data_IF_985116725314
#
_entry.id   IF_985116725314
#
_cell.length_a   1.000
_cell.length_b   1.000
_cell.length_c   1.000
_cell.angle_alpha   90.00
_cell.angle_beta   90.00
_cell.angle_gamma   90.00
#
_symmetry.space_group_name_H-M   'P 1'
#
loop_
_entity.id
_entity.type
_entity.pdbx_description
1 polymer ?
#
# COMPACT_ATOMS: atom_id res chain seq x y z
N UNK A 1 -67.56 58.55 66.32
CA UNK A 1 -66.40 59.55 66.28
C UNK A 1 -67.28 59.37 64.51
N UNK A 2 -68.03 60.53 64.34
CA UNK A 2 -68.47 60.84 62.93
C UNK A 2 -67.66 62.26 62.35
N UNK A 3 -66.31 62.46 61.05
CA UNK A 3 -66.11 63.12 60.03
C UNK A 3 -66.90 63.30 59.22
N UNK A 4 -67.22 64.37 58.72
CA UNK A 4 -68.41 64.58 57.47
C UNK A 4 -69.11 63.88 57.45
N UNK A 5 -69.72 63.17 58.10
CA UNK A 5 -70.61 62.15 58.44
C UNK A 5 -72.05 62.69 59.45
N UNK A 6 -73.18 62.60 59.56
CA UNK A 6 -74.01 62.60 60.60
C UNK A 6 -74.77 61.23 61.33
N UNK A 7 -74.55 60.13 60.44
CA UNK A 7 -75.16 59.02 61.54
C UNK A 7 -73.70 57.92 61.61
N UNK A 8 -73.09 57.71 62.12
CA UNK A 8 -71.47 56.90 61.63
C UNK A 8 -71.73 55.61 61.58
N UNK A 9 -71.74 55.17 60.87
CA UNK A 9 -71.57 53.40 61.20
C UNK A 9 -70.52 52.43 61.89
N UNK A 10 -69.47 53.31 62.34
CA UNK A 10 -68.01 52.85 62.92
C UNK A 10 -67.88 53.77 64.20
N UNK A 11 -67.06 53.01 65.14
CA UNK A 11 -66.61 53.98 66.24
C UNK A 11 -65.64 54.82 66.06
N UNK A 12 -64.78 55.31 64.40
CA UNK A 12 -64.59 56.05 64.10
C UNK A 12 -65.05 55.81 62.55
N UNK A 13 -65.84 57.19 61.75
CA UNK A 13 -66.08 56.84 60.21
C UNK A 13 -66.01 58.29 60.14
N UNK A 14 -65.46 58.07 58.53
CA UNK A 14 -65.00 59.63 57.98
C UNK A 14 -65.11 59.77 56.17
N UNK A 15 -66.09 60.51 55.84
CA UNK A 15 -66.32 60.72 54.86
C UNK A 15 -65.62 61.55 54.07
N UNK A 16 -64.48 61.32 53.35
CA UNK A 16 -63.53 62.13 52.61
C UNK A 16 -62.03 61.56 53.20
N UNK A 17 -61.14 62.43 52.89
CA UNK A 17 -59.66 61.86 52.81
C UNK A 17 -58.69 61.93 54.28
N UNK A 18 -58.68 60.98 54.87
CA UNK A 18 -57.83 61.20 55.78
C UNK A 18 -56.02 60.95 56.06
N UNK A 19 -55.62 62.19 56.47
CA UNK A 19 -54.56 62.49 56.66
C UNK A 19 -54.00 61.90 57.62
N UNK A 20 -53.26 60.83 58.23
CA UNK A 20 -52.08 60.72 59.00
C UNK A 20 -50.83 60.62 58.88
N UNK A 21 -50.18 60.75 59.62
CA UNK A 21 -48.32 60.66 59.80
C UNK A 21 -48.21 59.51 59.58
N UNK A 22 -49.07 58.05 60.29
CA UNK A 22 -48.46 56.77 60.10
C UNK A 22 -49.64 56.09 60.53
N UNK A 23 -50.46 54.92 59.59
CA UNK A 23 -51.94 54.23 60.35
C UNK A 23 -50.60 53.08 60.93
N UNK A 24 -51.03 52.80 62.51
CA UNK A 24 -50.37 52.26 62.73
C UNK A 24 -51.79 50.35 62.97
N UNK A 25 -51.40 49.12 63.12
CA UNK A 25 -52.27 48.18 63.41
C UNK A 25 -52.06 47.07 62.13
N UNK A 26 -52.52 46.06 62.03
CA UNK A 26 -52.79 44.77 61.15
C UNK A 26 -52.76 45.19 59.46
N UNK A 27 -53.28 46.55 59.58
CA UNK A 27 -54.47 47.26 58.35
C UNK A 27 -54.87 46.27 57.62
N UNK A 28 -54.99 44.69 57.84
CA UNK A 28 -56.41 43.74 57.21
C UNK A 28 -57.37 43.89 56.43
N UNK A 29 -57.69 45.12 56.86
CA UNK A 29 -59.15 45.31 56.44
C UNK A 29 -59.31 46.79 55.58
N UNK A 30 -58.10 47.48 55.50
CA UNK A 30 -57.93 48.42 54.48
C UNK A 30 -58.06 47.84 52.98
N UNK A 31 -59.23 48.28 52.60
CA UNK A 31 -59.71 47.53 51.30
C UNK A 31 -59.61 48.89 50.10
N UNK A 32 -59.40 49.32 48.84
CA UNK A 32 -59.75 49.76 48.07
C UNK A 32 -59.09 50.78 48.11
N UNK A 33 -57.46 50.27 48.35
CA UNK A 33 -56.12 51.43 48.11
C UNK A 33 -55.54 51.47 46.59
N UNK A 34 -56.22 52.08 45.75
CA UNK A 34 -55.72 52.30 44.45
C UNK A 34 -54.59 52.06 43.97
N UNK A 35 -53.47 51.22 43.26
CA UNK A 35 -52.65 50.65 42.80
C UNK A 35 -51.67 51.60 42.59
N UNK A 36 -51.99 52.76 41.71
CA UNK A 36 -51.35 54.04 41.58
C UNK A 36 -50.93 54.88 42.66
N UNK A 37 -51.37 54.87 43.76
CA UNK A 37 -51.24 55.73 45.20
C UNK A 37 -50.33 55.29 46.03
N UNK A 38 -49.52 53.92 45.43
CA UNK A 38 -48.66 53.05 46.56
C UNK A 38 -47.53 53.57 45.73
N UNK A 39 -47.02 55.04 46.19
CA UNK A 39 -45.89 55.68 45.79
C UNK A 39 -44.26 54.77 46.63
N UNK A 40 -44.29 53.26 46.27
CA UNK A 40 -43.12 52.78 47.08
C UNK A 40 -42.89 52.34 48.35
N UNK A 41 -42.82 51.15 48.60
CA UNK A 41 -42.61 50.60 50.01
C UNK A 41 -42.19 48.77 49.56
N UNK A 42 -42.03 48.20 50.92
CA UNK A 42 -41.49 46.77 50.99
C UNK A 42 -43.03 45.88 51.47
N UNK A 43 -43.64 45.51 50.51
CA UNK A 43 -44.34 44.59 50.98
C UNK A 43 -44.13 43.53 51.89
N UNK A 44 -44.12 43.58 53.71
CA UNK A 44 -43.73 42.38 53.99
C UNK A 44 -44.84 41.78 55.09
N UNK A 45 -44.86 40.40 55.07
CA UNK A 45 -45.71 39.46 55.60
C UNK A 45 -47.18 38.98 54.46
N UNK A 46 -47.20 39.40 53.53
CA UNK A 46 -48.47 39.34 52.75
C UNK A 46 -48.58 37.74 52.37
N UNK A 47 -49.40 37.14 52.17
CA UNK A 47 -49.21 36.09 51.42
C UNK A 47 -49.53 35.79 50.28
N UNK A 48 -50.23 36.90 49.29
CA UNK A 48 -50.68 37.02 47.83
C UNK A 48 -50.37 38.80 47.77
N UNK A 49 -50.09 38.82 46.90
CA UNK A 49 -50.02 40.27 45.96
C UNK A 49 -50.82 40.12 44.58
N UNK A 50 -51.69 41.02 44.46
CA UNK A 50 -52.21 40.70 43.23
C UNK A 50 -51.93 42.04 42.36
N UNK A 51 -51.36 42.27 41.23
CA UNK A 51 -50.96 43.00 40.47
C UNK A 51 -51.21 43.05 39.30
N UNK A 52 -51.94 44.09 38.46
CA UNK A 52 -52.50 43.80 36.77
C UNK A 52 -50.96 44.10 36.33
N UNK A 53 -49.96 44.92 36.39
CA UNK A 53 -48.49 44.91 35.51
C UNK A 53 -47.78 46.05 37.40
N UNK A 54 -46.49 44.77 37.19
CA UNK A 54 -45.33 45.16 38.07
C UNK A 54 -44.36 45.81 37.29
N UNK A 55 -44.47 47.33 38.23
CA UNK A 55 -43.62 48.35 37.40
C UNK A 55 -42.65 48.76 38.31
N UNK A 56 -41.27 47.93 38.36
CA UNK A 56 -40.65 48.41 39.39
C UNK A 56 -39.20 48.88 38.70
N UNK A 57 -38.51 49.76 39.87
CA UNK A 57 -37.04 50.50 38.71
C UNK A 57 -36.13 49.76 39.53
N UNK A 58 -36.41 48.37 39.94
CA UNK A 58 -35.42 47.66 40.60
C UNK A 58 -35.78 45.91 41.02
N UNK A 59 -35.19 45.03 41.35
CA UNK A 59 -35.25 43.66 41.62
C UNK A 59 -36.67 43.30 42.05
N UNK A 60 -37.43 42.46 41.42
CA UNK A 60 -38.26 41.79 42.15
C UNK A 60 -37.94 40.29 42.56
N UNK A 61 -38.00 40.82 44.25
CA UNK A 61 -37.06 39.36 44.88
C UNK A 61 -38.80 38.47 45.31
N UNK A 62 -38.68 37.12 44.42
CA UNK A 62 -39.63 36.62 44.45
C UNK A 62 -39.46 34.98 45.94
N UNK A 63 -39.39 35.22 46.63
CA UNK A 63 -39.19 34.55 47.85
C UNK A 63 -39.78 33.36 47.93
N UNK A 64 -40.92 32.88 47.44
CA UNK A 64 -41.21 31.62 47.23
C UNK A 64 -42.98 31.73 46.20
N UNK A 65 -42.59 31.57 44.90
CA UNK A 65 -43.85 31.67 43.82
C UNK A 65 -44.72 30.30 43.84
N UNK A 66 -45.70 30.48 44.85
CA UNK A 66 -46.67 29.03 45.22
C UNK A 66 -48.08 28.97 43.75
N UNK A 67 -47.38 28.98 42.47
CA UNK A 67 -48.50 28.85 41.24
C UNK A 67 -47.67 29.36 39.95
N UNK A 68 -48.12 27.96 38.97
CA UNK A 68 -47.00 27.19 38.38
C UNK A 68 -46.54 27.54 37.09
N UNK A 69 -47.00 29.19 36.74
CA UNK A 69 -46.59 29.55 35.25
C UNK A 69 -46.34 31.04 35.59
N UNK A 70 -44.95 31.70 35.16
CA UNK A 70 -44.96 32.62 34.69
C UNK A 70 -45.10 32.90 33.28
N UNK A 71 -45.95 34.28 32.86
CA UNK A 71 -45.79 34.53 30.93
C UNK A 71 -45.66 35.99 30.91
N UNK A 72 -44.18 36.09 30.17
CA UNK A 72 -44.01 37.85 30.16
C UNK A 72 -44.49 37.77 28.81
N UNK A 73 -44.53 39.66 28.10
CA UNK A 73 -45.28 39.92 26.96
C UNK A 73 -43.73 40.31 26.21
N UNK A 74 -42.43 40.60 27.19
CA UNK A 74 -40.97 40.79 26.42
C UNK A 74 -40.40 39.62 27.23
N UNK A 75 -38.66 40.15 27.16
CA UNK A 75 -37.82 39.58 27.37
C UNK A 75 -37.85 39.28 29.07
N UNK A 76 -36.87 38.41 29.24
CA UNK A 76 -36.96 38.11 30.69
C UNK A 76 -35.64 38.81 30.69
N UNK A 77 -35.42 39.80 31.56
CA UNK A 77 -34.08 40.12 32.12
C UNK A 77 -33.44 39.72 32.96
N UNK A 78 -32.32 39.12 32.70
CA UNK A 78 -31.17 38.63 34.27
C UNK A 78 -30.37 39.84 34.72
N UNK A 79 -30.49 39.61 35.93
CA UNK A 79 -28.98 40.74 36.51
C UNK A 79 -27.93 39.68 36.24
N UNK A 80 -27.23 40.78 36.25
CA UNK A 80 -25.59 40.13 35.72
C UNK A 80 -25.22 38.87 36.59
N UNK A 81 -24.08 38.00 36.47
CA UNK A 81 -24.48 36.90 36.57
C UNK A 81 -25.42 36.02 37.45
N UNK A 82 -26.40 36.23 37.73
CA UNK A 82 -28.02 35.33 37.44
C UNK A 82 -27.70 34.15 36.67
N UNK A 83 -28.07 33.30 37.26
CA UNK A 83 -28.43 32.01 36.63
C UNK A 83 -30.00 31.45 36.68
N UNK A 84 -30.75 30.99 35.25
CA UNK A 84 -31.68 29.58 35.76
C UNK A 84 -31.55 28.75 36.06
N UNK A 85 -31.72 28.14 37.24
CA UNK A 85 -31.86 26.84 37.63
C UNK A 85 -32.83 26.08 38.10
N UNK A 86 -32.67 24.66 38.30
CA UNK A 86 -33.88 24.25 38.50
C UNK A 86 -34.55 23.31 37.81
N UNK A 87 -33.91 23.81 36.26
CA UNK A 87 -35.15 22.90 35.66
C UNK A 87 -35.04 21.54 35.03
N UNK A 88 -36.00 20.64 34.73
CA UNK A 88 -36.00 19.67 34.95
C UNK A 88 -35.27 19.03 33.46
N UNK A 89 -35.30 17.29 32.93
CA UNK A 89 -35.12 16.97 31.80
C UNK A 89 -35.92 17.74 30.98
N UNK A 90 -35.81 18.23 29.45
CA UNK A 90 -36.76 18.45 28.36
C UNK A 90 -37.54 17.03 27.89
N UNK A 91 -38.89 17.48 27.63
CA UNK A 91 -39.66 16.37 27.07
C UNK A 91 -39.82 16.28 25.19
N UNK A 92 -39.69 17.60 25.18
CA UNK A 92 -39.99 18.34 23.56
C UNK A 92 -39.28 19.16 23.38
N UNK A 93 -38.86 19.25 22.63
CA UNK A 93 -38.17 19.94 21.10
C UNK A 93 -38.12 21.65 21.66
N UNK A 94 -39.45 22.48 22.25
CA UNK A 94 -39.58 23.91 22.32
C UNK A 94 -39.31 23.74 24.08
N UNK A 95 -39.00 23.08 24.76
CA UNK A 95 -38.90 23.35 26.35
C UNK A 95 -37.10 23.47 26.26
N UNK A 96 -36.88 24.54 27.37
CA UNK A 96 -35.81 25.43 28.31
C UNK A 96 -35.26 23.84 28.38
N UNK A 97 -33.41 23.51 27.99
CA UNK A 97 -32.88 22.61 28.36
C UNK A 97 -32.06 22.91 29.95
N UNK A 98 -31.72 22.25 30.56
CA UNK A 98 -30.67 22.43 31.92
C UNK A 98 -28.85 22.32 31.07
N UNK A 99 -28.22 22.88 31.16
CA UNK A 99 -26.70 23.02 30.91
C UNK A 99 -26.42 21.07 30.78
N UNK A 100 -26.63 21.03 31.88
CA UNK A 100 -26.27 19.43 32.38
C UNK A 100 -26.72 18.48 31.22
N UNK A 101 -27.80 18.77 30.26
CA UNK A 101 -28.65 18.01 29.24
C UNK A 101 -28.31 18.01 28.33
N UNK A 102 -27.24 19.48 28.05
CA UNK A 102 -27.66 19.50 26.77
C UNK A 102 -25.97 19.49 26.48
N UNK A 103 -24.91 19.47 27.52
CA UNK A 103 -23.59 18.83 27.67
C UNK A 103 -23.74 17.13 28.01
N UNK A 104 -24.61 16.83 28.55
CA UNK A 104 -24.99 15.42 28.12
C UNK A 104 -24.65 15.08 27.00
N UNK A 105 -25.17 15.37 25.99
CA UNK A 105 -25.53 15.18 24.71
C UNK A 105 -24.63 15.72 23.45
N UNK A 106 -23.63 16.77 23.51
CA UNK A 106 -22.89 17.25 23.16
C UNK A 106 -21.51 17.41 23.46
N UNK A 107 -20.97 16.58 24.80
CA UNK A 107 -19.89 16.47 25.18
C UNK A 107 -19.44 17.79 26.10
N UNK A 108 -20.16 18.26 25.99
CA UNK A 108 -19.80 19.32 27.47
C UNK A 108 -18.48 20.22 27.59
N UNK A 109 -18.51 21.31 26.56
CA UNK A 109 -17.54 22.04 26.59
C UNK A 109 -16.27 21.94 25.71
N UNK A 110 -16.29 21.03 24.57
CA UNK A 110 -14.96 20.58 24.44
C UNK A 110 -14.70 21.25 22.55
N UNK A 111 -13.56 21.89 22.52
CA UNK A 111 -13.33 22.53 20.77
C UNK A 111 -12.93 21.68 19.84
N UNK A 112 -12.97 19.91 19.92
CA UNK A 112 -13.05 19.26 18.96
C UNK A 112 -14.08 18.73 18.37
N UNK A 113 -14.15 18.41 16.84
CA UNK A 113 -14.92 18.37 16.16
C UNK A 113 -15.16 16.86 16.26
N UNK A 114 -16.70 16.66 15.72
CA UNK A 114 -17.59 15.33 15.43
C UNK A 114 -16.79 14.85 14.47
N UNK A 115 -16.36 13.57 13.97
CA UNK A 115 -16.03 12.80 12.84
C UNK A 115 -16.80 11.70 12.39
N UNK A 116 -17.38 11.93 11.22
CA UNK A 116 -17.63 11.17 9.89
C UNK A 116 -16.85 9.80 9.25
N UNK A 117 -16.98 8.75 9.15
CA UNK A 117 -16.27 8.20 8.03
C UNK A 117 -15.04 7.36 8.47
N UNK A 118 -14.32 7.82 9.59
CA UNK A 118 -12.93 7.37 10.26
C UNK A 118 -12.78 8.21 11.36
N UNK A 119 -12.39 7.69 12.81
CA UNK A 119 -11.98 8.05 14.30
C UNK A 119 -10.82 7.07 14.35
N UNK A 120 -9.99 7.35 15.11
CA UNK A 120 -8.82 6.35 15.32
C UNK A 120 -7.87 6.80 16.49
N UNK A 121 -7.30 6.16 17.48
CA UNK A 121 -7.26 6.20 19.01
C UNK A 121 -6.07 6.34 19.37
N UNK A 122 -6.13 7.39 20.77
CA UNK A 122 -4.98 7.23 21.80
C UNK A 122 -5.64 7.30 23.24
N UNK A 123 -7.16 6.77 23.43
CA UNK A 123 -7.54 6.22 24.44
C UNK A 123 -8.37 5.55 22.87
N UNK A 124 -10.01 6.49 23.05
CA UNK A 124 -10.28 6.32 21.57
C UNK A 124 -10.41 8.25 21.68
N UNK A 125 -9.41 8.76 20.30
CA UNK A 125 -9.61 10.00 19.71
C UNK A 125 -10.76 10.57 18.64
N UNK A 126 -11.13 11.57 18.69
CA UNK A 126 -11.39 12.06 17.68
C UNK A 126 -10.65 13.59 16.59
N UNK A 127 -10.68 13.82 15.82
CA UNK A 127 -9.92 14.61 14.92
C UNK A 127 -10.77 15.67 13.96
N UNK A 128 -9.93 16.74 13.82
CA UNK A 128 -10.16 18.25 13.42
C UNK A 128 -9.75 18.70 12.20
N UNK A 129 -9.96 18.75 10.94
CA UNK A 129 -8.96 18.94 9.83
C UNK A 129 -7.36 18.60 9.36
N UNK A 130 -7.45 17.24 9.88
CA UNK A 130 -6.09 16.45 9.26
C UNK A 130 -6.31 14.72 8.55
N UNK A 131 -7.86 14.54 8.58
CA UNK A 131 -8.04 13.08 8.41
C UNK A 131 -9.14 13.08 7.29
N UNK A 132 -9.30 13.03 6.18
CA UNK A 132 -10.39 12.78 5.10
C UNK A 132 -10.27 11.21 4.59
N UNK A 133 -11.58 10.53 4.85
CA UNK A 133 -11.17 9.03 4.32
C UNK A 133 -12.46 8.78 3.44
N UNK A 134 -12.35 8.46 2.00
CA UNK A 134 -12.88 7.80 1.33
C UNK A 134 -14.15 6.66 1.77
N UNK A 135 -14.72 5.92 0.71
CA UNK A 135 -15.34 4.56 0.93
C UNK A 135 -14.85 3.66 0.93
N UNK A 136 -13.11 3.27 0.76
CA UNK A 136 -12.42 2.26 0.34
C UNK A 136 -11.50 2.03 1.57
N UNK A 137 -11.14 2.81 2.69
CA UNK A 137 -9.90 2.72 3.62
C UNK A 137 -11.16 2.01 4.93
N UNK A 138 -10.58 1.07 5.31
CA UNK A 138 -11.01 0.08 6.59
C UNK A 138 -10.15 0.19 7.48
N UNK A 139 -10.07 0.41 8.59
CA UNK A 139 -9.11 0.07 9.88
C UNK A 139 -10.19 -1.26 10.88
N UNK A 140 -9.69 -2.23 10.47
CA UNK A 140 -10.28 -3.06 11.48
C UNK A 140 -9.67 -4.52 11.75
N UNK A 141 -9.90 -4.84 13.02
CA UNK A 141 -9.17 -6.13 13.98
C UNK A 141 -7.85 -5.64 14.05
N UNK A 142 -7.50 -4.53 13.96
CA UNK A 142 -5.70 -3.80 14.08
C UNK A 142 -4.93 -3.64 12.69
N UNK A 143 -6.08 -3.94 11.73
CA UNK A 143 -5.16 -4.17 10.08
C UNK A 143 -5.90 -3.01 9.43
N UNK A 144 -5.22 -2.18 8.44
CA UNK A 144 -5.93 -1.21 7.45
C UNK A 144 -6.28 -2.17 6.34
N UNK A 145 -7.20 -2.32 5.14
CA UNK A 145 -7.49 -2.46 4.39
C UNK A 145 -7.75 -1.31 3.52
N UNK A 146 -7.49 -1.69 2.03
CA UNK A 146 -8.09 -0.62 0.81
C UNK A 146 -8.50 -1.28 -0.25
N UNK A 147 -9.69 -1.02 0.10
CA UNK A 147 -10.68 -1.82 -1.26
C UNK A 147 -11.59 -3.11 -0.10
N UNK A 148 -11.31 -3.44 0.81
CA UNK A 148 -11.59 -4.43 1.52
C UNK A 148 -11.73 -3.77 3.00
N UNK A 149 -12.97 -4.66 3.54
CA UNK A 149 -13.66 -4.78 5.24
C UNK A 149 -12.55 -5.89 5.72
N UNK A 150 -12.32 -7.00 4.89
CA UNK A 150 -11.95 -8.10 5.35
C UNK A 150 -10.14 -8.32 4.80
N UNK A 151 -9.53 -7.65 5.99
CA UNK A 151 -8.15 -7.30 5.53
C UNK A 151 -7.05 -8.71 5.96
N UNK A 152 -6.53 -9.71 5.46
CA UNK A 152 -5.89 -10.72 5.58
C UNK A 152 -4.23 -10.56 6.39
N UNK A 153 -4.16 -9.14 6.65
CA UNK A 153 -2.86 -8.96 7.08
C UNK A 153 -2.84 -7.49 7.30
N UNK A 154 -1.81 -7.42 8.35
CA UNK A 154 -1.59 -5.57 9.01
C UNK A 154 -1.93 -4.44 8.09
N UNK A 155 -1.43 -5.16 6.50
CA UNK A 155 -1.80 -4.02 5.72
C UNK A 155 -2.54 -4.76 4.41
N UNK A 156 -3.42 -4.84 3.84
CA UNK A 156 -4.23 -5.35 2.62
C UNK A 156 -4.35 -4.22 1.49
N UNK A 157 -4.41 -4.44 0.39
CA UNK A 157 -4.77 -3.43 -0.90
C UNK A 157 -5.74 -4.75 -1.73
N UNK A 158 -6.84 -4.32 -2.16
CA UNK A 158 -7.76 -5.18 -2.60
C UNK A 158 -9.30 -6.04 -2.65
N UNK A 159 -9.67 -5.67 -3.37
CA UNK A 159 -11.24 -6.46 -3.22
C UNK A 159 -11.15 -8.03 -3.32
N UNK A 160 -10.11 -8.38 -3.63
CA UNK A 160 -10.43 -9.32 -4.30
C UNK A 160 -9.70 -10.91 -3.26
N UNK A 161 -9.80 -12.42 -3.87
CA UNK A 161 -9.63 -13.26 -2.86
C UNK A 161 -7.94 -13.39 -2.68
N UNK A 162 -7.60 -13.14 -4.02
CA UNK A 162 -5.96 -12.86 -4.24
C UNK A 162 -5.63 -10.84 -3.99
N UNK A 163 -4.95 -10.82 -2.93
CA UNK A 163 -4.87 -9.50 -3.01
C UNK A 163 -3.51 -8.75 -3.51
N UNK A 164 -3.97 -7.90 -4.31
CA UNK A 164 -2.95 -6.66 -5.23
C UNK A 164 -1.41 -6.76 -4.04
N UNK A 165 -1.49 -6.14 -3.29
CA UNK A 165 -0.48 -6.06 -1.84
C UNK A 165 -1.01 -6.26 -0.56
N UNK A 166 -0.28 -7.53 0.51
CA UNK A 166 -0.35 -7.71 1.48
C UNK A 166 1.07 -7.75 2.37
N UNK A 167 0.96 -7.25 3.51
CA UNK A 167 1.80 -7.29 4.53
C UNK A 167 1.40 -7.82 5.65
N UNK A 168 1.87 -9.25 6.22
CA UNK A 168 0.93 -10.25 6.97
C UNK A 168 1.85 -9.64 8.51
N UNK A 169 1.47 -10.27 9.75
CA UNK A 169 1.37 -10.01 10.95
C UNK A 169 3.23 -11.27 11.40
N UNK A 170 3.88 -12.11 9.86
CA UNK A 170 4.66 -12.45 10.31
C UNK A 170 6.09 -11.12 9.45
N UNK A 171 5.32 -10.05 9.10
CA UNK A 171 7.07 -8.97 9.08
C UNK A 171 6.79 -9.33 6.88
N UNK A 172 6.13 -10.11 6.15
CA UNK A 172 6.49 -10.89 4.94
C UNK A 172 5.20 -10.38 4.08
N UNK A 173 5.66 -9.44 2.96
CA UNK A 173 4.53 -8.84 1.80
C UNK A 173 4.53 -9.80 0.86
N UNK A 174 3.09 -9.60 0.81
CA UNK A 174 3.24 -10.65 -0.92
C UNK A 174 2.54 -9.73 -1.86
N UNK A 175 2.86 -9.54 -3.14
CA UNK A 175 1.79 -9.10 -4.35
C UNK A 175 1.18 -10.24 -4.84
N UNK A 176 -0.13 -9.78 -5.30
CA UNK A 176 -0.75 -11.46 -5.87
C UNK A 176 -1.32 -12.51 -4.98
N UNK A 177 -0.54 -12.94 -3.87
CA UNK A 177 -0.49 -13.68 -2.83
C UNK A 177 -1.11 -12.74 -1.59
N UNK A 178 -2.01 -14.23 -0.53
CA UNK A 178 -2.70 -13.99 0.56
C UNK A 178 -1.49 -14.76 1.49
N UNK A 179 -0.87 -15.77 0.97
CA UNK A 179 0.33 -16.61 2.29
C UNK A 179 1.79 -16.58 1.52
N UNK A 180 2.44 -14.97 1.58
CA UNK A 180 3.82 -15.12 1.45
C UNK A 180 4.58 -15.88 2.11
N UNK A 181 5.41 -16.91 1.63
CA UNK A 181 6.28 -17.45 2.51
C UNK A 181 7.69 -17.54 2.71
N UNK A 182 8.27 -16.08 1.99
CA UNK A 182 9.49 -15.48 1.73
C UNK A 182 9.19 -13.82 2.31
N UNK A 183 10.04 -13.57 3.10
CA UNK A 183 10.03 -11.85 3.11
C UNK A 183 9.56 -11.12 2.07
N UNK A 184 9.55 -11.54 0.80
CA UNK A 184 8.78 -10.81 -0.47
C UNK A 184 8.53 -11.78 -1.48
N UNK A 185 7.02 -12.22 -1.80
CA UNK A 185 6.82 -12.59 -2.69
C UNK A 185 5.51 -12.06 -3.93
N UNK A 186 5.95 -12.49 -4.92
CA UNK A 186 5.12 -11.99 -5.96
C UNK A 186 4.21 -13.46 -6.59
N UNK A 187 3.39 -13.45 -6.65
CA UNK A 187 2.63 -14.06 -7.63
C UNK A 187 2.31 -13.78 -9.08
N UNK A 188 3.35 -14.03 -9.72
CA UNK A 188 3.26 -13.11 -11.14
C UNK A 188 5.04 -12.48 -11.85
N UNK A 189 4.83 -11.63 -12.85
CA UNK A 189 6.08 -11.30 -13.34
C UNK A 189 6.25 -9.97 -12.54
N UNK A 190 7.66 -9.87 -12.59
CA UNK A 190 8.46 -8.48 -11.66
C UNK A 190 9.05 -8.00 -13.18
N UNK A 191 8.50 -6.30 -12.94
CA UNK A 191 9.67 -5.78 -14.30
C UNK A 191 10.39 -4.77 -13.01
N UNK A 192 11.55 -4.99 -13.24
CA UNK A 192 12.90 -4.10 -12.96
C UNK A 192 13.54 -3.70 -13.49
N UNK A 193 13.21 -2.12 -13.60
CA UNK A 193 13.21 -0.83 -14.68
C UNK A 193 14.72 -0.86 -14.85
N UNK A 194 16.03 -1.00 -13.60
CA UNK A 194 17.47 -1.15 -13.44
C UNK A 194 17.35 -1.87 -11.91
N UNK A 195 19.07 -2.48 -11.90
CA UNK A 195 19.58 -2.52 -10.33
C UNK A 195 18.89 -3.90 -9.83
N UNK A 196 18.52 -4.83 -10.10
CA UNK A 196 18.42 -6.37 -9.68
C UNK A 196 20.02 -6.56 -9.65
N UNK A 197 20.60 -5.95 -8.74
CA UNK A 197 22.04 -6.45 -8.23
C UNK A 197 22.40 -7.80 -8.97
N UNK A 198 24.02 -8.28 -9.32
CA UNK A 198 24.25 -9.57 -9.66
C UNK A 198 24.53 -10.39 -8.30
N UNK A 199 23.57 -12.06 -8.21
CA UNK A 199 23.46 -12.51 -6.98
C UNK A 199 22.05 -12.42 -6.41
N UNK A 200 20.88 -11.71 -6.97
CA UNK A 200 19.42 -11.76 -6.90
C UNK A 200 18.99 -13.23 -7.45
N UNK A 201 19.03 -14.17 -6.06
CA UNK A 201 18.47 -15.47 -7.07
C UNK A 201 16.56 -15.43 -7.04
N UNK A 202 16.62 -14.92 -8.41
CA UNK A 202 15.44 -15.24 -9.39
C UNK A 202 15.29 -16.77 -9.69
N UNK A 203 14.33 -17.35 -8.61
CA UNK A 203 14.21 -18.48 -8.40
C UNK A 203 12.93 -18.89 -8.91
N UNK A 204 13.24 -19.11 -10.83
CA UNK A 204 12.28 -19.56 -11.54
C UNK A 204 12.85 -20.14 -12.96
N UNK A 205 14.09 -20.75 -13.23
CA UNK A 205 14.44 -21.24 -14.30
C UNK A 205 15.30 -20.36 -15.19
N UNK A 206 16.31 -20.77 -16.01
CA UNK A 206 16.97 -20.13 -17.12
C UNK A 206 16.33 -20.16 -18.37
N UNK A 207 15.68 -18.74 -18.90
CA UNK A 207 15.21 -18.47 -19.76
C UNK A 207 15.37 -17.23 -20.26
N UNK A 208 16.06 -17.17 -21.60
CA UNK A 208 16.30 -15.91 -21.72
C UNK A 208 15.51 -15.16 -22.23
N UNK A 209 15.60 -13.75 -22.08
CA UNK A 209 14.54 -12.72 -21.91
C UNK A 209 14.08 -11.96 -23.64
N UNK A 210 15.18 -12.49 -24.58
CA UNK A 210 14.99 -12.33 -26.05
C UNK A 210 14.85 -13.31 -26.70
N UNK A 211 14.26 -14.73 -26.52
CA UNK A 211 13.96 -15.97 -26.50
C UNK A 211 12.95 -16.94 -25.47
N UNK A 212 11.97 -16.98 -25.57
CA UNK A 212 11.21 -17.81 -24.53
C UNK A 212 11.59 -19.17 -25.25
N UNK A 213 12.29 -19.22 -25.86
CA UNK A 213 12.41 -20.83 -26.46
C UNK A 213 13.68 -21.15 -26.66
N UNK A 214 14.69 -20.26 -25.78
CA UNK A 214 16.32 -20.84 -26.24
C UNK A 214 16.44 -21.49 -24.82
N UNK A 215 17.07 -22.84 -24.62
CA UNK A 215 16.96 -24.07 -23.88
C UNK A 215 17.75 -23.86 -23.02
N UNK A 216 18.00 -23.16 -22.31
CA UNK A 216 19.10 -23.22 -20.75
C UNK A 216 19.22 -23.84 -19.83
N UNK A 217 20.04 -24.13 -19.19
CA UNK A 217 20.18 -24.61 -17.53
C UNK A 217 21.18 -24.03 -16.93
N UNK A 218 20.96 -24.16 -15.50
CA UNK A 218 21.66 -23.65 -14.43
C UNK A 218 23.05 -24.27 -14.21
N UNK A 219 24.02 -24.02 -14.51
CA UNK A 219 25.12 -24.52 -14.23
C UNK A 219 25.73 -23.59 -12.74
N UNK A 220 25.54 -23.92 -11.88
CA UNK A 220 25.90 -23.03 -10.48
C UNK A 220 24.93 -21.70 -10.67
N UNK A 221 25.06 -20.44 -10.16
CA UNK A 221 24.24 -19.41 -10.38
C UNK A 221 23.91 -18.74 -11.56
N UNK A 222 24.68 -19.47 -12.62
CA UNK A 222 25.28 -18.48 -14.40
C UNK A 222 24.08 -20.00 -15.24
N UNK A 223 23.31 -18.99 -16.27
CA UNK A 223 22.73 -19.91 -17.03
C UNK A 223 23.35 -20.04 -18.23
N UNK A 224 23.78 -21.23 -19.09
CA UNK A 224 24.13 -21.92 -19.75
C UNK A 224 23.49 -22.25 -20.82
N UNK A 225 24.10 -22.28 -22.01
CA UNK A 225 23.13 -23.09 -22.94
C UNK A 225 23.12 -24.69 -22.95
N UNK A 226 21.66 -25.25 -23.38
CA UNK A 226 21.73 -26.47 -22.78
C UNK A 226 22.22 -27.07 -23.77
N UNK A 227 22.44 -27.23 -25.05
CA UNK A 227 23.07 -27.32 -26.80
C UNK A 227 23.72 -26.22 -27.37
N UNK A 228 24.63 -27.33 -27.80
CA UNK A 228 25.51 -26.42 -28.96
C UNK A 228 24.93 -25.67 -29.40
N UNK A 229 25.21 -24.07 -30.18
CA UNK A 229 24.40 -23.23 -30.48
C UNK A 229 24.95 -23.61 -32.12
N UNK A 230 22.91 -23.32 -32.14
CA UNK A 230 22.54 -22.70 -33.57
C UNK A 230 21.95 -21.33 -34.20
N UNK A 231 22.66 -21.09 -35.06
CA UNK A 231 22.46 -19.33 -35.65
C UNK A 231 21.61 -19.51 -36.12
N UNK A 232 20.81 -18.06 -36.20
CA UNK A 232 19.84 -17.80 -37.17
C UNK A 232 19.25 -16.55 -37.29
N UNK A 233 18.68 -16.11 -38.64
CA UNK A 233 18.30 -15.23 -38.71
C UNK A 233 17.85 -13.72 -38.07
N UNK A 234 16.89 -14.45 -36.62
CA UNK A 234 16.33 -13.33 -35.86
C UNK A 234 16.91 -14.18 -34.73
N UNK A 235 16.34 -13.61 -33.52
CA UNK A 235 16.23 -13.90 -31.96
C UNK A 235 15.71 -15.25 -31.60
N UNK A 236 14.68 -15.48 -32.29
CA UNK A 236 13.02 -16.49 -32.16
C UNK A 236 13.46 -17.31 -33.25
N UNK A 237 14.45 -17.51 -34.19
CA UNK A 237 14.18 -18.46 -35.32
C UNK A 237 14.53 -17.67 -36.55
N UNK A 238 13.59 -18.25 -37.45
CA UNK A 238 14.32 -17.91 -39.08
C UNK A 238 15.20 -19.17 -40.21
N UNK A 239 16.05 -18.04 -40.82
CA UNK A 239 16.56 -19.06 -41.56
C UNK A 239 17.84 -19.66 -40.87
N UNK A 240 18.47 -20.93 -40.49
CA UNK A 240 19.17 -21.21 -40.12
C UNK A 240 20.69 -21.15 -40.52
N UNK A 241 21.98 -20.44 -40.44
CA UNK A 241 23.22 -20.23 -40.96
C UNK A 241 24.47 -21.70 -40.47
N UNK A 242 25.27 -21.92 -40.95
CA UNK A 242 26.19 -22.77 -40.44
C UNK A 242 26.13 -24.41 -40.20
N UNK A 243 24.85 -24.54 -40.65
CA UNK A 243 24.77 -26.05 -40.58
C UNK A 243 25.10 -27.19 -41.66
N UNK A 244 25.59 -26.43 -42.93
CA UNK A 244 26.19 -27.78 -44.06
C UNK A 244 27.52 -26.47 -44.25
N UNK A 245 27.29 -25.26 -44.20
CA UNK A 245 28.18 -24.62 -45.26
C UNK A 245 28.48 -23.39 -44.29
N UNK A 246 29.59 -22.75 -44.74
CA UNK A 246 29.58 -21.56 -44.39
C UNK A 246 28.68 -20.26 -45.15
N UNK A 247 28.11 -19.63 -44.53
CA UNK A 247 26.64 -19.11 -45.01
C UNK A 247 26.36 -17.70 -44.23
N UNK A 248 26.98 -17.39 -43.47
CA UNK A 248 26.76 -16.35 -42.46
C UNK A 248 26.72 -14.76 -43.07
N UNK A 249 25.28 -13.91 -42.56
CA UNK A 249 25.43 -12.81 -43.24
C UNK A 249 26.25 -11.66 -43.12
N UNK A 250 26.79 -12.06 -42.11
CA UNK A 250 28.27 -10.61 -41.79
C UNK A 250 29.67 -11.41 -41.86
N UNK A 251 30.25 -10.30 -42.16
CA UNK A 251 31.85 -10.66 -42.29
C UNK A 251 32.43 -11.34 -41.42
N UNK A 252 33.38 -11.81 -41.80
CA UNK A 252 34.66 -12.76 -40.85
C UNK A 252 35.12 -11.51 -40.02
N UNK A 253 35.08 -10.65 -39.50
CA UNK A 253 35.31 -9.53 -38.71
C UNK A 253 34.71 -9.16 -37.63
N UNK A 254 33.29 -9.61 -37.58
CA UNK A 254 32.26 -9.59 -37.28
C UNK A 254 31.91 -7.98 -37.12
N UNK A 255 31.90 -6.99 -38.23
CA UNK A 255 32.16 -5.35 -37.96
C UNK A 255 30.20 -5.21 -38.19
N UNK A 256 30.05 -5.80 -38.87
CA UNK A 256 27.99 -5.48 -39.61
C UNK A 256 27.42 -6.78 -38.94
N UNK A 257 27.83 -7.66 -38.01
CA UNK A 257 27.00 -8.47 -36.94
C UNK A 257 26.13 -7.46 -35.92
N UNK A 258 26.78 -6.59 -35.62
CA UNK A 258 26.62 -5.67 -35.14
C UNK A 258 24.89 -5.02 -35.13
N UNK A 259 24.89 -4.46 -36.82
CA UNK A 259 24.63 -3.43 -37.46
C UNK A 259 23.08 -4.10 -38.27
N UNK A 260 23.97 -4.82 -39.48
CA UNK A 260 23.02 -4.71 -40.58
C UNK A 260 22.56 -5.89 -40.72
N UNK A 261 23.99 -6.88 -40.61
CA UNK A 261 23.69 -8.46 -40.69
C UNK A 261 23.73 -9.44 -39.67
N UNK A 262 22.84 -8.85 -38.56
CA UNK A 262 22.58 -9.44 -37.54
C UNK A 262 22.10 -11.02 -37.28
N UNK A 263 23.06 -11.76 -36.75
CA UNK A 263 22.80 -13.16 -36.33
C UNK A 263 22.60 -13.46 -35.04
N UNK A 264 21.93 -14.44 -34.55
CA UNK A 264 21.18 -14.81 -33.47
C UNK A 264 22.13 -16.63 -32.97
N UNK A 265 22.44 -16.41 -31.79
CA UNK A 265 22.79 -17.66 -31.14
C UNK A 265 21.81 -18.08 -30.09
N UNK A 266 21.12 -19.95 -30.34
CA UNK A 266 20.10 -20.15 -30.21
C UNK A 266 20.59 -21.64 -29.68
N UNK A 267 19.89 -21.69 -28.68
CA UNK A 267 19.99 -23.38 -27.96
C UNK A 267 18.66 -24.25 -28.42
N UNK A 268 18.87 -24.76 -29.37
CA UNK A 268 17.70 -25.30 -30.12
C UNK A 268 17.45 -26.86 -30.06
N UNK A 269 16.86 -27.55 -29.39
CA UNK A 269 16.97 -29.05 -29.68
C UNK A 269 16.32 -29.65 -30.89
N UNK A 270 16.93 -30.50 -31.63
CA UNK A 270 16.27 -31.35 -33.04
C UNK A 270 17.09 -31.00 -34.08
N UNK A 271 17.89 -29.64 -34.17
CA UNK A 271 18.68 -29.03 -35.13
C UNK A 271 19.98 -29.53 -35.06
N UNK A 272 21.44 -29.51 -36.26
CA UNK A 272 22.63 -29.63 -36.33
C UNK A 272 22.96 -28.62 -35.68
N UNK A 273 24.19 -28.54 -35.11
CA UNK A 273 24.63 -27.15 -34.48
C UNK A 273 25.49 -25.86 -35.51
N UNK A 274 25.91 -25.30 -35.49
CA UNK A 274 26.23 -24.09 -36.32
C UNK A 274 27.78 -24.45 -36.52
N UNK A 275 28.36 -24.12 -38.04
CA UNK A 275 30.11 -24.28 -37.96
C UNK A 275 30.59 -23.33 -39.13
N UNK A 276 32.00 -23.75 -38.83
CA UNK A 276 32.57 -22.83 -40.26
C UNK A 276 32.16 -21.26 -39.63
N UNK A 277 32.44 -20.90 -38.29
CA UNK A 277 32.29 -19.62 -37.56
C UNK A 277 33.48 -18.86 -37.11
N UNK A 278 33.66 -17.44 -37.45
CA UNK A 278 35.05 -16.87 -36.84
C UNK A 278 34.77 -16.60 -35.00
N UNK A 279 35.38 -16.11 -34.42
CA UNK A 279 35.21 -15.89 -33.00
C UNK A 279 34.32 -14.68 -32.68
N UNK A 280 34.44 -13.94 -33.68
CA UNK A 280 34.36 -12.53 -33.91
C UNK A 280 32.74 -12.58 -34.21
N UNK A 281 32.19 -12.91 -35.15
CA UNK A 281 30.73 -13.87 -35.55
C UNK A 281 30.39 -14.43 -34.51
N UNK A 282 30.76 -15.08 -33.56
CA UNK A 282 29.47 -15.97 -32.80
C UNK A 282 29.78 -15.05 -31.41
N UNK A 283 30.39 -13.83 -31.14
CA UNK A 283 30.49 -13.35 -29.84
C UNK A 283 29.33 -12.42 -30.55
N UNK A 284 29.50 -12.11 -31.43
CA UNK A 284 28.71 -11.28 -31.91
C UNK A 284 26.97 -11.85 -32.06
N UNK A 285 26.77 -12.94 -32.30
CA UNK A 285 25.62 -13.55 -32.43
C UNK A 285 25.06 -14.10 -30.91
N UNK A 286 25.92 -14.10 -30.09
CA UNK A 286 25.55 -14.55 -28.53
C UNK A 286 25.05 -12.87 -27.92
N UNK A 287 25.69 -11.92 -28.22
CA UNK A 287 25.60 -10.77 -27.51
C UNK A 287 24.12 -9.91 -28.40
N UNK A 288 23.73 -10.24 -29.78
CA UNK A 288 22.40 -10.60 -30.41
C UNK A 288 21.23 -10.47 -29.60
N UNK A 289 21.23 -11.71 -29.01
CA UNK A 289 20.64 -12.51 -28.28
C UNK A 289 20.78 -12.20 -27.12
N UNK A 290 21.02 -11.52 -26.51
CA UNK A 290 21.13 -11.12 -24.66
C UNK A 290 22.35 -11.99 -23.89
N UNK A 291 23.10 -13.19 -24.49
CA UNK A 291 23.80 -13.49 -23.75
C UNK A 291 25.87 -13.15 -24.35
N UNK A 292 26.20 -13.65 -23.54
CA UNK A 292 27.94 -13.87 -23.84
C UNK A 292 28.66 -14.94 -24.28
N UNK A 293 29.60 -15.01 -25.11
CA UNK A 293 30.32 -16.26 -25.19
C UNK A 293 30.61 -17.05 -23.86
N UNK A 294 30.33 -18.51 -24.17
CA UNK A 294 30.56 -19.20 -22.37
C UNK A 294 32.51 -18.62 -21.84
N UNK A 295 32.45 -17.79 -20.70
CA UNK A 295 33.96 -18.12 -20.42
C UNK A 295 34.75 -19.29 -19.90
N UNK A 296 35.86 -19.30 -20.10
CA UNK A 296 36.41 -20.66 -20.24
C UNK A 296 36.39 -21.26 -19.01
N UNK A 297 36.25 -20.44 -17.80
CA UNK A 297 36.00 -21.36 -15.97
C UNK A 297 34.74 -21.42 -16.21
N UNK A 298 33.74 -21.18 -16.81
CA UNK A 298 32.23 -21.72 -16.88
C UNK A 298 32.53 -22.76 -17.68
N UNK A 299 33.13 -22.63 -18.88
CA UNK A 299 32.77 -24.00 -19.76
C UNK A 299 33.54 -25.37 -19.23
N UNK A 300 34.36 -24.98 -18.49
CA UNK A 300 34.91 -26.16 -17.84
C UNK A 300 34.07 -26.76 -16.62
N UNK A 301 33.50 -25.83 -16.13
CA UNK A 301 32.54 -26.01 -14.84
C UNK A 301 31.28 -27.01 -15.72
N UNK A 302 30.54 -26.13 -16.60
CA UNK A 302 29.43 -26.92 -17.55
C UNK A 302 30.01 -28.10 -18.03
N UNK A 303 30.88 -28.28 -17.78
CA UNK A 303 31.59 -30.00 -18.74
C UNK A 303 32.03 -30.75 -17.68
N UNK A 304 31.51 -30.31 -16.44
CA UNK A 304 32.14 -31.31 -15.22
C UNK A 304 31.12 -32.33 -15.21
N UNK A 305 31.49 -33.37 -14.67
CA UNK A 305 30.71 -34.98 -14.50
C UNK A 305 29.57 -35.39 -16.12
N UNK A 306 30.40 -34.46 -16.92
CA UNK A 306 29.93 -35.32 -18.50
C UNK A 306 30.76 -36.90 -18.08
N UNK A 307 30.16 -37.47 -18.39
CA UNK A 307 31.03 -39.02 -18.54
C UNK A 307 32.22 -38.96 -19.66
N UNK A 308 33.03 -39.78 -19.17
CA UNK A 308 34.14 -39.93 -19.80
C UNK A 308 34.11 -41.23 -21.16
N UNK A 309 33.72 -41.02 -22.69
CA UNK A 309 33.57 -41.97 -23.21
C UNK A 309 34.76 -42.90 -23.38
N UNK A 310 35.73 -43.12 -22.75
CA UNK A 310 37.18 -43.70 -22.76
C UNK A 310 37.85 -43.86 -24.33
N UNK A 311 38.47 -44.36 -24.46
CA UNK A 311 39.59 -44.50 -25.41
C UNK A 311 39.30 -45.44 -26.53
N UNK A 312 37.63 -46.50 -26.47
CA UNK A 312 37.55 -47.62 -26.73
C UNK A 312 35.96 -47.31 -26.72
N UNK A 313 35.27 -46.59 -26.41
CA UNK A 313 34.05 -45.90 -26.90
C UNK A 313 32.43 -47.12 -26.88
N UNK A 314 33.04 -47.51 -25.44
CA UNK A 314 31.29 -48.49 -24.63
C UNK A 314 30.86 -47.56 -23.59
N UNK A 315 29.71 -46.63 -23.62
CA UNK A 315 29.04 -45.92 -22.37
C UNK A 315 30.07 -44.51 -22.14
N UNK A 316 29.09 -43.47 -22.28
CA UNK A 316 27.95 -43.28 -23.36
C UNK A 316 28.69 -42.42 -24.54
N UNK A 317 27.96 -42.97 -25.40
CA UNK A 317 28.72 -42.02 -26.67
C UNK A 317 28.90 -40.78 -26.87
N UNK A 318 29.16 -39.73 -26.43
CA UNK A 318 30.27 -38.50 -26.81
C UNK A 318 30.64 -38.69 -28.00
N UNK A 319 30.22 -37.75 -29.49
CA UNK A 319 30.42 -37.66 -30.60
C UNK A 319 32.22 -36.95 -30.75
N UNK A 320 33.16 -37.57 -30.26
CA UNK A 320 33.97 -37.78 -30.11
C UNK A 320 35.17 -38.09 -31.74
N UNK A 321 34.61 -38.90 -32.21
CA UNK A 321 35.46 -39.31 -33.48
C UNK A 321 34.50 -39.53 -34.40
N UNK A 322 33.11 -38.99 -34.73
CA UNK A 322 32.41 -38.86 -35.73
C UNK A 322 32.74 -38.33 -36.91
N UNK A 323 32.15 -38.63 -38.46
CA UNK A 323 32.16 -37.36 -39.61
C UNK A 323 31.44 -36.19 -39.72
N UNK A 324 31.13 -35.80 -38.65
CA UNK A 324 30.35 -34.45 -38.71
C UNK A 324 29.59 -34.35 -36.74
N UNK A 325 29.03 -32.91 -36.85
CA UNK A 325 28.40 -32.69 -35.65
C UNK A 325 27.04 -33.59 -35.34
N UNK A 326 26.91 -33.83 -33.72
CA UNK A 326 25.64 -34.37 -33.62
C UNK A 326 24.00 -33.75 -33.66
N UNK A 327 23.12 -34.04 -33.68
CA UNK A 327 21.93 -33.55 -33.52
C UNK A 327 21.73 -33.08 -32.24
N UNK A 328 21.26 -31.69 -31.83
CA UNK A 328 21.02 -31.18 -30.27
C UNK A 328 20.24 -32.00 -29.88
N UNK A 329 20.10 -32.32 -28.62
CA UNK A 329 19.01 -32.96 -27.89
C UNK A 329 19.19 -34.78 -28.50
N UNK A 330 20.19 -35.12 -28.95
CA UNK A 330 19.96 -36.62 -29.44
C UNK A 330 20.83 -37.45 -28.88
N UNK A 331 22.18 -36.98 -28.32
CA UNK A 331 23.15 -37.43 -27.71
C UNK A 331 22.99 -37.23 -26.22
N UNK A 332 22.24 -37.88 -25.79
CA UNK A 332 21.30 -37.64 -23.88
C UNK A 332 22.16 -38.35 -22.99
N UNK A 333 23.45 -39.03 -23.49
CA UNK A 333 24.26 -40.20 -22.91
C UNK A 333 25.76 -39.23 -22.97
N UNK A 334 25.56 -37.63 -23.63
CA UNK A 334 26.55 -36.72 -23.31
C UNK A 334 26.08 -35.84 -22.69
N UNK A 335 25.53 -35.78 -21.34
CA UNK A 335 25.55 -35.15 -20.74
C UNK A 335 26.12 -34.85 -19.34
N UNK A 336 26.37 -33.55 -19.66
CA UNK A 336 26.85 -32.96 -17.91
C UNK A 336 26.17 -33.13 -16.66
N UNK A 337 26.62 -33.38 -15.49
CA UNK A 337 26.05 -33.37 -14.47
C UNK A 337 24.84 -31.73 -14.15
N UNK A 338 25.15 -30.97 -14.97
CA UNK A 338 24.11 -29.79 -14.78
C UNK A 338 22.85 -30.10 -16.08
N UNK A 339 23.35 -31.07 -16.75
CA UNK A 339 22.57 -31.32 -18.15
C UNK A 339 22.55 -30.60 -19.42
N UNK A 340 24.01 -29.71 -19.17
CA UNK A 340 24.25 -29.54 -20.82
C UNK A 340 24.93 -30.90 -21.62
N UNK A 341 24.50 -30.58 -22.63
CA UNK A 341 24.46 -31.23 -23.52
C UNK A 341 25.86 -31.44 -24.47
N UNK A 342 26.98 -32.14 -25.33
CA UNK A 342 28.17 -32.21 -26.19
C UNK A 342 29.30 -31.46 -25.59
N UNK A 343 29.29 -30.97 -24.51
CA UNK A 343 30.30 -30.20 -24.00
C UNK A 343 31.99 -30.94 -23.86
N UNK A 344 31.68 -32.36 -24.56
CA UNK A 344 32.60 -32.96 -25.38
C UNK A 344 32.50 -33.93 -25.99
N UNK A 345 32.61 -33.45 -27.65
CA UNK A 345 33.10 -34.23 -28.71
C UNK A 345 31.48 -32.86 -29.55
N UNK A 346 31.17 -33.71 -30.68
CA UNK A 346 30.48 -32.54 -31.62
C UNK A 346 30.81 -31.80 -32.28
N UNK A 347 31.27 -30.39 -31.86
CA UNK A 347 31.93 -29.70 -32.62
C UNK A 347 32.81 -28.86 -31.49
N UNK A 348 34.26 -28.43 -31.94
CA UNK A 348 35.01 -27.51 -30.88
C UNK A 348 33.82 -26.30 -30.88
N UNK A 349 34.00 -26.24 -29.53
CA UNK A 349 33.51 -24.45 -28.98
C UNK A 349 34.35 -23.30 -28.63
N UNK A 350 33.38 -21.88 -29.44
CA UNK A 350 34.77 -20.99 -28.61
C UNK A 350 34.20 -20.62 -27.78
N UNK A 351 35.10 -20.61 -27.05
CA UNK A 351 35.21 -19.62 -25.02
C UNK A 351 35.18 -18.19 -25.45
N UNK A 352 34.95 -17.48 -24.22
CA UNK A 352 35.06 -15.96 -24.67
C UNK A 352 36.74 -15.25 -24.63
N UNK A 353 37.45 -16.51 -23.60
CA UNK A 353 38.67 -15.56 -23.53
C UNK A 353 40.05 -16.36 -24.47
N UNK A 354 40.51 -15.27 -25.21
CA UNK A 354 41.86 -15.50 -25.67
C UNK A 354 43.05 -15.81 -25.46
N UNK A 355 43.59 -17.00 -25.70
CA UNK A 355 44.86 -17.48 -25.29
C UNK A 355 45.79 -16.64 -25.37
N UNK A 356 47.04 -17.18 -24.76
CA UNK A 356 48.46 -16.40 -25.04
C UNK A 356 49.53 -16.67 -26.30
N UNK A 357 49.28 -16.65 -27.32
CA UNK A 357 50.36 -17.00 -28.51
C UNK A 357 51.78 -16.75 -27.70
N UNK A 358 52.33 -18.21 -27.89
CA UNK A 358 53.81 -17.82 -27.66
C UNK A 358 54.93 -17.65 -28.88
N UNK A 359 55.94 -16.55 -28.46
CA UNK A 359 56.62 -16.30 -29.30
C UNK A 359 57.08 -17.37 -30.42
N UNK A 360 56.86 -17.04 -31.73
CA UNK A 360 57.54 -18.09 -32.46
C UNK A 360 56.60 -18.85 -33.54
N UNK A 361 55.17 -18.88 -32.97
CA UNK A 361 54.44 -18.77 -33.58
C UNK A 361 53.83 -18.13 -34.59
N UNK A 362 53.31 -18.57 -35.97
CA UNK A 362 53.45 -17.98 -37.33
C UNK A 362 52.34 -17.55 -37.53
N UNK A 363 51.12 -17.67 -36.91
CA UNK A 363 49.80 -16.67 -36.81
C UNK A 363 49.88 -15.78 -35.72
N UNK A 364 50.15 -14.55 -36.65
CA UNK A 364 50.35 -13.07 -36.00
C UNK A 364 48.26 -12.34 -35.38
N UNK A 365 47.70 -13.30 -34.97
CA UNK A 365 46.27 -12.79 -34.56
C UNK A 365 46.60 -14.10 -33.15
N UNK A 366 45.75 -13.27 -32.10
CA UNK A 366 46.07 -13.60 -30.81
C UNK A 366 45.40 -14.80 -30.58
N UNK A 367 46.24 -16.00 -30.17
CA UNK A 367 45.57 -17.57 -30.12
C UNK A 367 44.40 -17.78 -29.39
N UNK A 368 43.39 -17.69 -30.04
CA UNK A 368 42.05 -18.32 -29.80
C UNK A 368 42.18 -19.62 -29.14
N UNK A 369 41.20 -19.65 -27.89
CA UNK A 369 41.18 -21.19 -27.35
C UNK A 369 40.03 -21.53 -27.53
N UNK A 370 40.03 -22.94 -28.11
CA UNK A 370 38.98 -23.86 -28.44
C UNK A 370 39.10 -25.01 -27.48
N UNK A 371 37.83 -25.27 -26.96
CA UNK A 371 37.95 -26.66 -25.71
C UNK A 371 37.52 -27.49 -25.89
N UNK A 372 38.23 -29.07 -26.66
CA UNK A 372 37.42 -30.15 -26.66
C UNK A 372 37.32 -30.66 -28.68
N UNK A 373 38.05 -31.41 -28.57
CA UNK A 373 37.61 -31.90 -29.95
C UNK A 373 38.57 -33.31 -30.62
N UNK A 374 39.23 -33.68 -30.09
CA UNK A 374 40.37 -34.89 -30.67
C UNK A 374 41.38 -34.85 -30.74
N UNK A 375 42.40 -35.65 -30.15
CA UNK A 375 43.61 -36.19 -30.71
C UNK A 375 44.57 -35.50 -30.01
N UNK A 376 44.78 -35.16 -28.50
CA UNK A 376 45.65 -35.00 -27.94
C UNK A 376 45.39 -34.77 -26.55
N UNK A 377 46.01 -35.85 -25.27
CA UNK A 377 45.41 -36.16 -24.16
C UNK A 377 45.16 -34.51 -22.87
N UNK A 378 44.17 -35.03 -22.65
CA UNK A 378 43.47 -33.57 -21.85
C UNK A 378 44.66 -33.54 -20.51
N UNK A 379 45.02 -33.04 -20.29
CA UNK A 379 45.45 -31.92 -19.03
C UNK A 379 44.74 -30.46 -18.66
N UNK A 380 43.93 -30.79 -17.81
CA UNK A 380 43.53 -29.05 -17.10
C UNK A 380 44.66 -28.34 -16.59
#
# INVERSE_FOLDING_TARGET
MGIGISNPAAKLDVSGAAKAAAFQGDGALITNIAASNIAGGSFTGVSYIFLSTVAVSGSVYLGSVVKSTFTSAGALQMAQNARITGLQTPLANDEAASKSYVDGLTGGGQTAAVLSSTQTFTGQNAFVNQISVSSNLFVTAGNIGIGTDTPKGLFHVGAGATPAFVVTSAGQVGIGTTGPVEKLQVSGGIMVSSGLAAGAWVVGGCTNPNDPNDIMVPVGDICVDKYEASIWSTATGGTQYGSASDNYLCNDNGQDCASTNKIYARSVSGVTPSRNMTWFQANMACINSGKELLPNAIWQAAASGTTDPGATGTEPNCNVSGTGPSATGGDTGCSSAFGVENMIGSLWEWVADWGTAVAGASNAYGTMVQVAGGWNRYRV
#
